data_IF_115861031877
#
_entry.id   IF_115861031877
#
_cell.length_a   1.000
_cell.length_b   1.000
_cell.length_c   1.000
_cell.angle_alpha   90.00
_cell.angle_beta   90.00
_cell.angle_gamma   90.00
#
_symmetry.space_group_name_H-M   'P 1'
#
loop_
_entity.id
_entity.type
_entity.pdbx_description
1 polymer ?
#
# COMPACT_ATOMS: atom_id res chain seq x y z
N UNK A 1 -2.70 -2.34 45.56
CA UNK A 1 -4.15 -2.27 45.08
C UNK A 1 -3.36 -2.86 43.37
N UNK A 2 -3.83 -4.43 43.35
CA UNK A 2 -3.56 -5.44 42.10
C UNK A 2 -4.43 -4.88 40.80
N UNK A 3 -3.87 -4.11 39.84
CA UNK A 3 -4.36 -3.83 38.56
C UNK A 3 -3.82 -5.87 38.05
N UNK A 4 -5.37 -5.99 38.18
CA UNK A 4 -5.27 -7.56 37.06
C UNK A 4 -4.39 -7.29 36.19
N UNK A 5 -3.20 -8.24 36.25
CA UNK A 5 -2.63 -9.03 34.61
C UNK A 5 -3.85 -9.88 34.08
N UNK A 6 -4.47 -9.16 32.89
CA UNK A 6 -5.18 -9.28 32.20
C UNK A 6 -4.29 -10.67 31.35
N UNK A 7 -4.55 -12.17 31.21
CA UNK A 7 -4.21 -12.86 30.91
C UNK A 7 -3.86 -12.70 29.23
N UNK A 8 -2.52 -12.13 29.42
CA UNK A 8 -2.30 -12.01 28.38
C UNK A 8 -1.70 -13.25 27.25
N UNK A 9 -2.73 -13.94 26.42
CA UNK A 9 -2.96 -15.34 25.69
C UNK A 9 -1.46 -15.55 24.84
N UNK A 10 -0.94 -16.42 25.07
CA UNK A 10 0.62 -16.92 24.86
C UNK A 10 0.36 -17.00 23.72
N UNK A 11 1.19 -15.87 22.64
CA UNK A 11 1.13 -15.96 21.30
C UNK A 11 2.40 -16.74 20.83
N UNK A 12 3.06 -17.50 19.61
CA UNK A 12 4.44 -17.79 19.58
C UNK A 12 5.20 -17.16 19.04
N UNK A 13 4.59 -16.57 18.18
CA UNK A 13 4.87 -15.13 17.16
C UNK A 13 3.43 -14.89 16.74
N UNK A 14 3.96 -13.11 17.05
CA UNK A 14 2.68 -11.86 16.90
C UNK A 14 3.23 -10.62 15.92
N UNK A 15 2.83 -10.20 15.30
CA UNK A 15 3.01 -8.67 14.49
C UNK A 15 2.19 -7.87 15.38
N UNK A 16 2.84 -7.14 15.96
CA UNK A 16 2.28 -6.30 16.55
C UNK A 16 2.28 -4.41 15.87
N UNK A 17 0.87 -4.32 15.57
CA UNK A 17 0.93 -2.63 14.85
C UNK A 17 0.35 -1.89 15.45
N UNK A 18 1.31 -0.40 15.14
CA UNK A 18 0.72 0.83 15.55
C UNK A 18 0.78 1.53 14.74
N UNK A 19 -1.14 1.86 14.88
CA UNK A 19 -2.01 2.77 14.40
C UNK A 19 -1.94 3.97 14.85
N UNK A 20 -0.84 4.48 15.56
CA UNK A 20 -0.90 6.21 15.89
C UNK A 20 0.58 6.12 15.22
N UNK A 21 1.60 5.15 15.12
CA UNK A 21 2.82 5.42 13.79
C UNK A 21 2.16 5.97 12.71
N UNK A 22 1.08 4.82 12.29
CA UNK A 22 0.13 5.32 10.89
C UNK A 22 -0.27 6.42 10.48
N UNK A 23 -1.13 7.32 11.74
CA UNK A 23 -1.54 8.54 11.66
C UNK A 23 -0.16 9.47 11.75
N UNK A 24 0.79 9.38 12.45
CA UNK A 24 2.03 9.80 12.21
C UNK A 24 2.06 10.20 11.06
N UNK A 25 2.28 8.92 10.14
CA UNK A 25 3.05 8.98 8.91
C UNK A 25 2.41 10.16 8.40
N UNK A 26 0.98 9.94 8.51
CA UNK A 26 -0.27 10.57 7.56
C UNK A 26 0.38 11.88 7.93
N UNK A 27 0.04 12.65 8.91
CA UNK A 27 0.13 13.88 9.26
C UNK A 27 1.70 14.65 9.14
N UNK A 28 3.09 13.53 8.81
CA UNK A 28 3.90 13.92 8.25
C UNK A 28 3.90 14.09 6.76
N UNK A 29 3.10 13.36 6.09
CA UNK A 29 2.69 13.13 4.57
C UNK A 29 2.10 14.41 4.37
N UNK A 30 1.03 15.05 5.55
CA UNK A 30 0.11 16.36 5.04
C UNK A 30 0.81 17.32 5.10
N UNK A 31 1.53 17.72 5.81
CA UNK A 31 2.35 18.53 5.95
C UNK A 31 3.52 18.62 4.83
N UNK A 32 4.01 18.22 4.07
CA UNK A 32 4.59 18.22 2.95
C UNK A 32 4.02 18.01 1.40
N UNK A 33 2.38 18.74 1.51
CA UNK A 33 1.69 19.06 0.83
C UNK A 33 0.61 19.89 1.20
N UNK A 34 0.06 21.03 -0.43
CA UNK A 34 -0.95 22.05 -0.14
C UNK A 34 -1.80 21.49 0.67
N UNK A 35 -2.51 22.45 1.75
CA UNK A 35 -3.62 22.23 2.70
C UNK A 35 -4.89 21.39 1.86
N UNK A 36 -5.26 22.16 0.68
CA UNK A 36 -6.56 21.83 0.39
C UNK A 36 -6.04 20.64 -1.02
N UNK A 37 -5.16 19.77 -0.80
CA UNK A 37 -4.85 18.69 -1.81
C UNK A 37 -5.41 17.85 -1.15
N UNK A 38 -6.06 16.93 -1.37
CA UNK A 38 -6.80 15.80 -0.94
C UNK A 38 -6.11 14.60 -0.82
N UNK A 39 -6.57 13.86 -0.11
CA UNK A 39 -5.55 12.73 -0.02
C UNK A 39 -6.27 11.58 0.37
N UNK A 40 -6.02 10.23 -0.58
CA UNK A 40 -6.36 9.02 -0.58
C UNK A 40 -5.34 8.02 0.02
N UNK A 41 -5.55 7.49 1.23
CA UNK A 41 -5.36 5.92 1.84
C UNK A 41 -5.20 4.75 1.39
N UNK A 42 -4.17 4.45 0.86
CA UNK A 42 -3.84 2.90 -0.02
C UNK A 42 -3.56 2.04 1.38
N UNK A 43 -4.78 1.20 1.04
CA UNK A 43 -5.03 0.00 2.36
C UNK A 43 -5.59 -1.07 1.68
N UNK A 44 -4.98 -1.16 0.11
CA UNK A 44 -4.95 -3.16 -0.52
C UNK A 44 -3.56 -3.40 -0.27
N UNK A 45 -4.03 -5.02 -0.28
CA UNK A 45 -3.81 -6.20 0.07
C UNK A 45 -3.58 -6.13 1.85
N UNK A 46 -4.74 -6.09 2.56
CA UNK A 46 -5.07 -5.93 4.01
C UNK A 46 -4.09 -5.14 4.42
N UNK A 47 -4.03 -3.47 3.87
CA UNK A 47 -3.05 -2.63 4.41
C UNK A 47 -1.60 -3.21 4.63
N UNK A 48 -1.30 -3.61 3.30
CA UNK A 48 -0.08 -3.99 2.89
C UNK A 48 0.75 -5.08 4.15
N UNK A 49 -0.48 -5.77 4.56
CA UNK A 49 -0.22 -6.64 6.07
C UNK A 49 -0.57 -5.70 7.56
N UNK A 50 -0.63 -5.06 7.62
CA UNK A 50 -1.43 -4.22 8.76
C UNK A 50 -2.56 -4.64 9.27
N UNK A 51 -3.79 -5.04 8.09
CA UNK A 51 -4.85 -5.30 9.00
C UNK A 51 -6.04 -3.87 7.96
N UNK A 52 -6.51 -4.28 6.96
CA UNK A 52 -7.12 -3.43 6.57
C UNK A 52 -8.59 -1.95 7.16
N UNK A 53 -9.06 -3.05 7.92
CA UNK A 53 -10.16 -2.70 8.60
C UNK A 53 -10.13 -1.95 9.95
N UNK A 54 -8.77 -2.42 10.76
CA UNK A 54 -8.39 -1.52 11.67
C UNK A 54 -7.87 -0.35 11.30
N UNK A 55 -6.79 -0.33 10.47
CA UNK A 55 -5.66 0.84 9.83
C UNK A 55 -6.99 1.91 9.38
N UNK A 56 -8.12 1.48 8.33
CA UNK A 56 -8.86 2.20 8.00
C UNK A 56 -9.61 3.45 9.28
N UNK A 57 -10.33 2.49 9.77
CA UNK A 57 -10.46 2.86 11.26
C UNK A 57 -10.10 3.80 11.62
N UNK A 58 -8.97 3.98 11.98
CA UNK A 58 -8.10 4.73 12.42
C UNK A 58 -7.51 5.74 11.81
N UNK A 59 -7.69 5.96 10.73
CA UNK A 59 -7.02 7.03 9.45
C UNK A 59 -8.38 7.66 9.02
N UNK A 60 -9.26 7.29 8.86
CA UNK A 60 -10.85 7.89 8.19
C UNK A 60 -10.84 9.00 8.36
N UNK A 61 -10.61 9.41 9.28
CA UNK A 61 -10.36 11.19 9.63
C UNK A 61 -9.39 12.06 9.33
N UNK A 62 -7.97 11.38 8.73
CA UNK A 62 -6.86 12.19 8.32
C UNK A 62 -7.08 12.35 6.94
N UNK A 63 -7.82 10.97 6.07
CA UNK A 63 -8.05 10.28 4.52
C UNK A 63 -9.29 11.20 3.87
N UNK A 64 -9.25 11.37 2.57
CA UNK A 64 -10.34 11.88 2.19
C UNK A 64 -11.40 10.71 1.14
N UNK A 65 -10.78 9.52 0.91
CA UNK A 65 -10.83 8.46 0.92
C UNK A 65 -10.17 7.28 0.89
N UNK A 66 -10.25 6.21 0.17
CA UNK A 66 -9.35 5.15 0.61
C UNK A 66 -9.33 4.46 -1.13
N UNK A 67 -8.16 4.17 -1.62
CA UNK A 67 -7.95 3.02 -2.95
C UNK A 67 -7.52 1.87 -2.55
N UNK A 68 -8.30 0.78 -3.11
CA UNK A 68 -8.11 -0.49 -2.68
C UNK A 68 -7.48 -1.20 -3.93
N UNK A 69 -7.32 -2.73 -4.64
CA UNK A 69 -6.75 -3.30 -5.21
C UNK A 69 -8.45 -4.03 -5.47
N UNK A 70 -9.11 -4.61 -4.88
CA UNK A 70 -10.25 -5.29 -5.90
C UNK A 70 -11.34 -5.17 -4.66
N UNK A 71 -12.67 -5.47 -5.90
CA UNK A 71 -14.55 -5.23 -5.27
C UNK A 71 -14.35 -5.71 -3.46
N UNK A 72 -13.93 -7.22 -3.41
CA UNK A 72 -13.77 -7.80 -2.07
C UNK A 72 -12.99 -6.90 -0.78
N UNK A 73 -11.75 -6.49 -1.18
CA UNK A 73 -11.33 -5.31 -0.01
C UNK A 73 -12.28 -4.18 0.29
N UNK A 74 -12.98 -3.54 -1.15
CA UNK A 74 -13.71 -2.30 -1.06
C UNK A 74 -14.98 -2.93 -0.17
N UNK A 75 -15.35 -4.16 -0.06
CA UNK A 75 -16.88 -4.87 0.69
C UNK A 75 -16.20 -4.88 2.03
N UNK A 76 -15.10 -5.33 2.07
CA UNK A 76 -14.29 -5.56 3.15
C UNK A 76 -15.03 -4.45 4.03
N UNK A 77 -14.12 -2.94 3.55
CA UNK A 77 -14.55 -1.94 4.53
C UNK A 77 -15.78 -1.51 4.13
N UNK A 78 -16.82 -1.57 3.28
CA UNK A 78 -18.09 -1.09 3.40
C UNK A 78 -18.88 -1.70 4.62
N UNK A 79 -18.59 -2.97 4.16
CA UNK A 79 -19.70 -3.78 5.34
C UNK A 79 -19.05 -3.76 7.22
N UNK A 80 -17.74 -2.70 7.14
CA UNK A 80 -17.22 -2.42 8.86
C UNK A 80 -17.25 -0.98 8.73
N UNK A 81 -18.11 -0.81 7.99
CA UNK A 81 -18.80 0.67 8.25
C UNK A 81 -18.04 2.10 7.63
N UNK A 82 -16.90 1.91 7.02
CA UNK A 82 -16.23 2.61 6.13
C UNK A 82 -17.46 3.44 5.17
N UNK A 83 -17.69 5.19 5.30
CA UNK A 83 -18.67 5.65 4.40
C UNK A 83 -17.73 6.50 3.94
N UNK A 84 -16.81 6.68 3.82
CA UNK A 84 -15.99 7.58 2.53
C UNK A 84 -15.40 7.36 1.41
N UNK A 85 -15.08 7.22 0.36
CA UNK A 85 -15.03 7.33 -1.43
C UNK A 85 -13.81 6.24 -1.36
N UNK A 86 -14.39 5.06 -2.30
CA UNK A 86 -13.56 3.73 -2.20
C UNK A 86 -13.26 3.54 -3.36
N UNK A 87 -11.77 3.86 -3.74
CA UNK A 87 -11.36 3.73 -4.97
C UNK A 87 -10.91 2.66 -5.28
N UNK A 88 -10.87 1.21 -6.48
CA UNK A 88 -10.33 0.07 -6.77
C UNK A 88 -9.79 0.42 -8.22
N UNK A 89 -8.38 0.42 -7.63
CA UNK A 89 -7.44 1.10 -8.43
C UNK A 89 -7.04 -0.24 -9.62
N UNK A 90 -7.36 -1.34 -9.50
CA UNK A 90 -6.92 -2.55 -10.35
C UNK A 90 -8.76 -3.01 -11.17
N UNK A 91 -8.68 -3.58 -11.77
CA UNK A 91 -9.95 -4.28 -12.83
C UNK A 91 -10.39 -4.97 -11.90
N UNK A 92 -12.21 -4.53 -12.52
CA UNK A 92 -13.21 -5.20 -12.20
C UNK A 92 -13.61 -5.91 -13.00
N UNK A 93 -14.20 -7.20 -12.48
CA UNK A 93 -14.69 -8.13 -13.50
C UNK A 93 -16.33 -7.48 -13.07
N UNK A 94 -17.12 -7.34 -14.75
CA UNK A 94 -18.67 -6.47 -14.60
C UNK A 94 -19.33 -7.69 -14.06
N UNK A 95 -19.61 -8.85 -13.49
CA UNK A 95 -20.25 -9.28 -12.38
C UNK A 95 -20.47 -8.50 -11.07
N UNK A 96 -19.55 -7.70 -10.88
CA UNK A 96 -19.49 -7.01 -9.34
C UNK A 96 -19.91 -5.54 -9.74
N UNK A 97 -20.46 -5.43 -11.00
CA UNK A 97 -20.70 -3.97 -11.05
C UNK A 97 -21.99 -3.23 -10.21
N UNK A 98 -23.05 -3.99 -9.98
CA UNK A 98 -24.16 -4.26 -9.25
C UNK A 98 -23.85 -3.57 -8.05
N UNK A 99 -22.80 -4.44 -7.71
CA UNK A 99 -22.69 -4.38 -6.24
C UNK A 99 -21.89 -3.04 -5.98
N UNK A 100 -20.94 -2.51 -6.79
CA UNK A 100 -20.11 -1.67 -6.54
C UNK A 100 -21.07 0.02 -6.62
N UNK A 101 -22.12 -0.78 -7.74
CA UNK A 101 -23.03 1.22 -7.55
C UNK A 101 -23.26 1.17 -6.24
N UNK A 102 -24.18 0.11 -6.01
CA UNK A 102 -25.31 0.21 -4.99
C UNK A 102 -24.02 0.60 -3.72
N UNK A 103 -23.05 -0.32 -3.56
CA UNK A 103 -22.41 0.74 -2.09
C UNK A 103 -21.43 1.64 -2.42
N UNK A 104 -21.88 2.73 -3.63
CA UNK A 104 -20.89 3.51 -4.10
C UNK A 104 -19.82 3.64 -4.37
N UNK A 105 -19.02 2.61 -4.82
CA UNK A 105 -17.42 2.24 -5.22
C UNK A 105 -17.10 2.45 -5.96
N UNK A 106 -16.19 3.46 -6.62
CA UNK A 106 -15.37 3.87 -7.79
C UNK A 106 -14.35 2.86 -8.47
N UNK A 107 -14.87 1.99 -9.01
CA UNK A 107 -14.06 1.58 -10.08
C UNK A 107 -13.12 1.85 -11.11
N UNK A 108 -11.72 2.04 -11.18
CA UNK A 108 -10.84 2.26 -12.54
C UNK A 108 -11.56 1.61 -13.70
N UNK A 109 -11.55 2.87 -15.29
CA UNK A 109 -12.32 2.01 -16.16
C UNK A 109 -11.36 2.68 -16.83
N UNK A 110 -10.93 2.06 -17.94
CA UNK A 110 -10.39 2.51 -19.39
C UNK A 110 -10.41 2.03 -20.44
N UNK A 111 -11.43 1.28 -20.61
CA UNK A 111 -12.22 0.74 -22.26
C UNK A 111 -13.51 0.90 -21.89
N UNK A 112 -13.71 0.27 -23.35
CA UNK A 112 -15.57 1.01 -23.74
C UNK A 112 -15.78 -0.57 -23.56
N UNK A 113 -15.28 -1.94 -23.28
CA UNK A 113 -15.42 -3.07 -22.82
C UNK A 113 -15.88 -3.09 -21.49
N UNK A 114 -15.43 -2.34 -20.35
CA UNK A 114 -15.59 -2.21 -19.18
C UNK A 114 -16.70 -1.01 -18.70
N UNK A 115 -16.77 -0.07 -19.56
CA UNK A 115 -17.59 0.71 -19.68
C UNK A 115 -19.22 0.43 -20.03
N UNK A 116 -19.77 -0.22 -21.03
CA UNK A 116 -20.99 -0.31 -21.68
C UNK A 116 -21.35 -0.71 -20.69
N UNK A 117 -20.78 -2.42 -19.58
CA UNK A 117 -21.22 -2.70 -18.82
C UNK A 117 -22.03 -2.30 -17.56
N UNK A 118 -20.77 -1.42 -16.66
CA UNK A 118 -21.28 -0.66 -15.92
C UNK A 118 -22.02 0.33 -16.26
N UNK A 119 -22.79 1.06 -17.67
CA UNK A 119 -23.43 1.94 -17.65
C UNK A 119 -24.57 1.06 -17.87
N UNK A 120 -24.66 0.26 -18.06
CA UNK A 120 -26.08 -0.88 -18.46
C UNK A 120 -27.15 -0.69 -16.86
N UNK A 121 -25.46 -1.65 -16.07
CA UNK A 121 -25.96 -1.82 -14.42
C UNK A 121 -26.36 -0.24 -13.86
N UNK A 122 -25.80 0.52 -14.03
CA UNK A 122 -26.38 1.67 -13.91
C UNK A 122 -27.45 1.94 -14.26
N UNK A 123 -27.40 2.25 -15.33
CA UNK A 123 -29.39 2.82 -15.86
C UNK A 123 -30.30 1.43 -15.49
N UNK A 124 -29.87 0.54 -15.59
CA UNK A 124 -31.39 -0.56 -14.90
C UNK A 124 -31.30 -0.37 -13.54
N UNK A 125 -30.15 0.07 -12.68
CA UNK A 125 -30.48 0.35 -11.51
C UNK A 125 -31.08 1.95 -10.74
N UNK A 126 -30.92 2.46 -12.04
CA UNK A 126 -31.47 4.11 -11.87
C UNK A 126 -30.33 4.63 -10.57
N UNK A 127 -29.15 4.55 -11.41
CA UNK A 127 -28.18 5.06 -10.15
C UNK A 127 -27.18 5.72 -11.63
N UNK A 128 -26.03 6.34 -10.56
CA UNK A 128 -25.25 6.81 -11.47
C UNK A 128 -23.74 5.91 -10.95
N UNK A 129 -23.06 5.36 -11.92
CA UNK A 129 -21.63 4.80 -11.05
C UNK A 129 -20.70 6.16 -11.58
N UNK A 130 -20.16 6.44 -10.60
CA UNK A 130 -18.74 7.36 -10.16
C UNK A 130 -17.82 6.76 -11.06
N UNK A 131 -16.57 6.68 -11.75
CA UNK A 131 -16.09 6.35 -12.11
C UNK A 131 -14.42 7.15 -11.66
N UNK A 132 -12.98 6.51 -11.88
CA UNK A 132 -12.06 7.24 -11.90
C UNK A 132 -11.29 6.54 -13.46
N UNK A 133 -10.96 7.40 -14.88
CA UNK A 133 -10.42 6.81 -15.52
C UNK A 133 -9.03 6.93 -14.94
N UNK A 134 -8.47 5.50 -15.71
CA UNK A 134 -6.81 5.61 -15.73
C UNK A 134 -6.04 5.39 -16.68
N UNK A 135 -5.40 6.48 -16.24
CA UNK A 135 -4.45 7.01 -17.77
C UNK A 135 -2.64 6.26 -17.52
N UNK A 136 -2.52 5.67 -19.06
CA UNK A 136 -1.47 5.08 -19.07
C UNK A 136 -0.38 6.10 -19.43
N UNK A 137 0.58 7.10 -18.59
CA UNK A 137 1.80 7.79 -19.18
C UNK A 137 3.23 7.17 -19.12
N UNK A 138 3.23 5.73 -19.23
CA UNK A 138 4.36 5.27 -19.21
C UNK A 138 4.89 4.34 -18.25
N UNK A 139 3.90 3.63 -16.66
CA UNK A 139 4.31 2.51 -16.56
C UNK A 139 3.68 1.37 -17.04
N UNK A 140 2.72 1.33 -18.11
CA UNK A 140 2.42 0.24 -18.99
C UNK A 140 2.01 -1.13 -18.57
N UNK A 141 1.12 -0.69 -17.52
CA UNK A 141 0.23 -1.81 -16.56
C UNK A 141 -1.30 -1.71 -17.42
N UNK A 142 -1.89 -0.61 -16.80
CA UNK A 142 -3.34 -0.15 -17.42
C UNK A 142 -3.60 1.04 -17.76
N UNK A 143 -4.41 1.40 -18.40
CA UNK A 143 -5.04 3.03 -18.20
C UNK A 143 -5.14 3.17 -20.41
N UNK A 144 -5.70 4.27 -20.33
CA UNK A 144 -5.78 4.99 -21.61
C UNK A 144 -4.53 5.56 -21.94
N UNK A 145 -4.16 5.53 -23.45
CA UNK A 145 -3.23 5.99 -24.13
C UNK A 145 -3.29 7.26 -23.75
N UNK A 146 -1.89 8.17 -23.75
CA UNK A 146 -2.10 9.23 -23.30
C UNK A 146 -2.22 10.39 -24.68
N UNK A 147 -2.79 10.06 -25.36
CA UNK A 147 -3.09 10.80 -26.70
C UNK A 147 -4.72 11.33 -27.17
N UNK A 148 -4.71 11.69 -28.25
CA UNK A 148 -6.06 11.97 -28.77
C UNK A 148 -7.18 10.81 -29.28
N UNK A 149 -6.36 9.23 -29.70
CA UNK A 149 -7.24 8.30 -29.12
C UNK A 149 -7.79 8.23 -28.08
N UNK A 150 -6.99 8.12 -26.63
CA UNK A 150 -7.19 8.21 -25.86
C UNK A 150 -8.56 9.08 -25.22
N UNK A 151 -8.19 10.01 -25.38
CA UNK A 151 -8.97 11.18 -24.94
C UNK A 151 -10.55 11.14 -26.03
N UNK A 152 -10.69 10.90 -26.84
CA UNK A 152 -11.89 10.41 -28.02
C UNK A 152 -12.59 9.24 -27.32
N UNK A 153 -11.96 8.09 -26.30
CA UNK A 153 -12.37 7.13 -26.03
C UNK A 153 -13.10 7.13 -24.34
N UNK A 154 -12.20 8.40 -23.81
CA UNK A 154 -12.51 9.15 -22.71
C UNK A 154 -13.43 9.64 -22.75
N UNK A 155 -14.07 10.29 -23.92
CA UNK A 155 -15.38 11.05 -24.05
C UNK A 155 -16.49 10.41 -23.97
N UNK A 156 -16.03 9.45 -25.06
CA UNK A 156 -17.16 8.21 -25.78
C UNK A 156 -17.59 7.66 -24.13
N UNK A 157 -16.59 7.38 -23.22
CA UNK A 157 -17.28 6.33 -21.74
C UNK A 157 -17.57 7.37 -21.03
N UNK A 158 -17.54 9.06 -20.94
CA UNK A 158 -18.26 9.87 -20.62
C UNK A 158 -19.31 10.21 -20.94
N UNK A 159 -19.77 9.93 -22.03
CA UNK A 159 -21.08 10.19 -22.95
C UNK A 159 -22.19 8.94 -22.63
N UNK A 160 -21.80 7.95 -22.01
CA UNK A 160 -22.53 6.70 -21.67
C UNK A 160 -23.34 7.53 -20.53
N UNK A 161 -24.74 6.77 -20.91
CA UNK A 161 -25.45 6.87 -19.85
C UNK A 161 -25.80 6.28 -18.51
N UNK A 162 -25.73 7.28 -17.48
CA UNK A 162 -25.33 6.60 -16.14
C UNK A 162 -23.81 6.52 -15.43
N UNK A 163 -23.10 7.36 -16.46
CA UNK A 163 -21.52 7.63 -16.23
C UNK A 163 -21.50 8.89 -15.32
N UNK A 164 -20.65 8.57 -14.54
CA UNK A 164 -19.95 9.89 -13.93
C UNK A 164 -18.36 10.11 -13.72
N UNK A 165 -17.68 10.65 -14.65
CA UNK A 165 -16.57 10.94 -14.74
C UNK A 165 -16.10 11.56 -13.66
N UNK A 166 -15.40 11.22 -12.25
CA UNK A 166 -15.10 11.49 -10.94
C UNK A 166 -13.76 11.79 -10.98
N UNK A 167 -13.08 11.03 -11.38
CA UNK A 167 -11.76 11.43 -11.22
C UNK A 167 -10.34 10.85 -12.04
N UNK A 168 -9.19 11.46 -12.78
CA UNK A 168 -8.32 10.76 -13.64
C UNK A 168 -7.35 10.64 -13.04
N UNK A 169 -6.36 9.63 -13.01
CA UNK A 169 -5.17 9.75 -12.43
C UNK A 169 -4.08 8.72 -13.23
N UNK A 170 -2.71 8.62 -12.93
CA UNK A 170 -1.58 7.72 -13.32
C UNK A 170 -0.92 7.26 -12.40
N UNK A 171 0.10 6.43 -12.65
CA UNK A 171 1.06 6.33 -11.70
C UNK A 171 2.38 5.91 -12.14
N UNK A 172 3.27 6.90 -11.21
CA UNK A 172 4.59 7.07 -12.09
C UNK A 172 5.54 5.72 -11.44
N UNK A 173 6.24 4.86 -12.22
CA UNK A 173 7.19 4.46 -12.42
C UNK A 173 8.05 4.20 -11.71
N UNK A 174 9.06 5.81 -11.56
CA UNK A 174 10.20 5.67 -10.98
C UNK A 174 10.58 7.34 -10.40
N UNK A 175 9.31 7.49 -9.90
CA UNK A 175 9.17 8.41 -9.04
C UNK A 175 10.23 8.38 -7.75
N UNK A 176 10.54 7.46 -7.25
CA UNK A 176 11.56 7.18 -5.92
C UNK A 176 13.15 7.02 -6.69
N UNK A 177 13.31 7.31 -7.84
CA UNK A 177 14.83 7.48 -8.00
C UNK A 177 15.00 8.93 -7.97
N UNK A 178 16.70 9.21 -7.47
CA UNK A 178 16.97 10.58 -7.27
C UNK A 178 16.85 11.28 -9.11
N UNK A 179 17.03 10.38 -9.87
CA UNK A 179 16.85 11.21 -11.12
C UNK A 179 15.24 11.55 -11.49
N UNK A 180 14.87 12.74 -11.90
CA UNK A 180 13.12 13.24 -11.61
C UNK A 180 12.48 12.88 -13.25
N UNK A 181 13.76 12.52 -14.47
CA UNK A 181 13.20 13.13 -16.01
C UNK A 181 11.70 12.20 -16.31
N UNK A 182 12.32 10.70 -15.68
CA UNK A 182 11.05 9.63 -15.91
C UNK A 182 9.51 10.22 -15.27
N UNK A 183 9.54 10.39 -14.55
CA UNK A 183 7.99 10.93 -13.72
C UNK A 183 7.47 12.56 -14.01
N UNK A 184 9.03 13.23 -14.79
CA UNK A 184 8.27 14.41 -14.95
C UNK A 184 8.08 14.15 -16.41
N UNK A 185 8.09 13.43 -17.57
CA UNK A 185 7.77 12.88 -18.64
C UNK A 185 6.21 12.78 -18.63
N UNK A 186 6.06 11.32 -17.45
CA UNK A 186 5.07 10.97 -17.07
C UNK A 186 3.90 12.27 -16.68
N UNK A 187 4.46 12.93 -15.85
CA UNK A 187 3.83 13.94 -15.82
C UNK A 187 3.34 14.99 -16.95
N UNK A 188 4.03 15.36 -17.81
CA UNK A 188 4.04 16.22 -18.99
C UNK A 188 3.33 15.82 -19.99
N UNK A 189 2.74 14.35 -20.00
CA UNK A 189 2.30 13.60 -20.81
C UNK A 189 0.60 13.71 -19.81
N UNK A 190 0.43 12.93 -18.80
CA UNK A 190 -0.77 13.37 -17.76
C UNK A 190 -1.64 14.75 -18.18
N UNK A 191 -0.51 16.05 -18.05
CA UNK A 191 -1.21 17.70 -17.95
C UNK A 191 -1.59 17.35 -19.62
N UNK A 192 -0.91 17.04 -20.45
CA UNK A 192 -1.04 17.24 -21.78
C UNK A 192 -2.61 16.59 -22.22
N UNK A 193 -2.86 15.45 -21.56
CA UNK A 193 -3.99 14.85 -21.67
C UNK A 193 -5.11 15.60 -21.15
N UNK A 194 -4.86 15.89 -20.31
CA UNK A 194 -5.59 17.30 -19.05
C UNK A 194 -6.31 18.08 -20.18
N UNK A 195 -5.56 18.91 -21.12
CA UNK A 195 -5.78 19.78 -21.75
C UNK A 195 -6.59 19.04 -22.98
N UNK A 196 -6.61 17.93 -23.47
CA UNK A 196 -7.18 16.81 -24.68
C UNK A 196 -8.35 17.06 -24.32
N UNK A 197 -8.85 16.52 -22.67
CA UNK A 197 -9.82 16.56 -22.35
C UNK A 197 -10.91 17.13 -22.51
N UNK A 198 -10.25 18.92 -22.26
CA UNK A 198 -10.75 20.03 -21.39
C UNK A 198 -11.11 20.55 -23.19
N UNK A 199 -10.56 20.27 -24.15
CA UNK A 199 -10.86 21.29 -25.82
C UNK A 199 -11.94 19.97 -26.20
N UNK A 200 -12.48 19.27 -25.03
CA UNK A 200 -13.59 18.20 -25.84
C UNK A 200 -14.39 18.54 -24.79
N UNK A 201 -14.42 19.41 -24.03
CA UNK A 201 -15.37 19.94 -23.13
C UNK A 201 -15.35 19.39 -21.77
N UNK A 202 -14.53 18.25 -21.36
CA UNK A 202 -14.33 17.41 -20.04
C UNK A 202 -13.57 17.76 -18.97
N UNK A 203 -14.18 18.59 -17.99
CA UNK A 203 -13.63 18.96 -16.73
C UNK A 203 -13.42 17.61 -15.88
N UNK A 204 -12.17 17.25 -14.92
CA UNK A 204 -12.44 16.43 -14.54
C UNK A 204 -11.90 17.09 -12.78
N UNK A 205 -12.80 16.25 -11.92
CA UNK A 205 -12.51 17.04 -10.83
C UNK A 205 -11.46 17.05 -9.81
N UNK A 206 -11.18 15.54 -9.68
CA UNK A 206 -10.25 14.66 -8.90
C UNK A 206 -9.13 14.45 -10.02
N UNK A 207 -7.66 14.65 -9.98
CA UNK A 207 -6.19 14.85 -10.71
C UNK A 207 -5.64 14.07 -9.41
N UNK A 208 -5.41 12.99 -9.81
CA UNK A 208 -4.59 12.54 -8.90
C UNK A 208 -3.01 11.50 -9.62
N UNK A 209 -1.72 12.22 -9.32
CA UNK A 209 -0.53 11.83 -9.64
C UNK A 209 0.43 11.08 -9.00
N UNK A 210 0.52 11.52 -8.09
CA UNK A 210 1.48 11.17 -6.32
C UNK A 210 1.09 10.34 -5.80
N UNK A 211 1.88 9.28 -6.10
CA UNK A 211 2.22 8.14 -4.92
C UNK A 211 3.32 8.38 -3.74
N UNK A 212 3.69 7.33 -3.22
CA UNK A 212 4.36 8.02 -1.68
C UNK A 212 5.88 8.96 -1.85
N UNK A 213 6.45 8.53 -3.39
CA UNK A 213 7.23 9.04 -3.46
C UNK A 213 7.15 10.65 -4.08
N UNK A 214 6.35 10.19 -4.91
CA UNK A 214 5.44 11.73 -5.49
C UNK A 214 4.98 12.83 -4.25
N UNK A 215 4.70 12.14 -3.17
CA UNK A 215 4.35 13.00 -2.08
C UNK A 215 5.41 13.66 -1.73
N UNK A 216 6.83 13.32 -1.49
CA UNK A 216 8.13 13.31 -1.12
C UNK A 216 8.43 14.32 -1.94
N UNK A 217 8.69 14.11 -3.13
CA UNK A 217 9.56 14.53 -3.95
C UNK A 217 9.06 15.29 -4.99
N UNK A 218 8.11 15.43 -5.44
CA UNK A 218 7.38 15.87 -6.54
C UNK A 218 6.33 16.67 -6.44
N UNK A 219 6.39 18.20 -5.53
CA UNK A 219 5.50 19.00 -4.85
C UNK A 219 4.04 19.10 -6.29
N UNK A 220 4.76 19.86 -7.38
CA UNK A 220 4.15 19.87 -8.82
C UNK A 220 3.17 18.49 -9.34
N UNK A 221 3.47 17.50 -9.13
CA UNK A 221 2.43 16.37 -9.42
C UNK A 221 1.39 15.94 -8.16
N UNK A 222 1.69 16.69 -6.95
CA UNK A 222 0.28 16.86 -5.91
C UNK A 222 -1.05 16.80 -6.74
N UNK A 223 -1.15 17.94 -7.70
CA UNK A 223 -2.00 18.45 -8.19
C UNK A 223 -3.01 18.38 -6.79
N UNK A 224 -4.65 17.94 -7.12
CA UNK A 224 -5.73 18.28 -5.94
C UNK A 224 -6.02 17.60 -5.29
N UNK A 225 -5.17 16.06 -5.16
CA UNK A 225 -5.20 14.88 -4.89
C UNK A 225 -3.73 14.01 -4.85
N UNK A 226 -3.82 13.24 -4.18
CA UNK A 226 -2.48 12.09 -4.05
C UNK A 226 -2.60 11.36 -2.83
N UNK A 227 -1.94 10.01 -3.63
CA UNK A 227 -2.14 8.60 -3.01
C UNK A 227 -0.93 8.22 -1.72
N UNK A 228 -1.59 8.09 -0.20
CA UNK A 228 -0.41 7.64 0.77
C UNK A 228 -0.69 5.77 0.19
N UNK A 229 0.47 5.66 0.06
CA UNK A 229 1.04 4.33 -0.35
C UNK A 229 1.79 4.25 1.03
N UNK A 230 2.97 3.37 0.62
CA UNK A 230 4.17 2.44 1.58
C UNK A 230 4.79 3.59 2.90
N UNK A 231 4.58 4.68 2.62
CA UNK A 231 5.02 5.70 3.24
C UNK A 231 4.05 6.12 4.79
N UNK A 232 3.01 5.59 4.50
CA UNK A 232 2.13 5.04 5.38
C UNK A 232 2.35 4.53 6.79
N UNK A 233 2.91 3.40 6.35
CA UNK A 233 3.35 2.09 6.67
C UNK A 233 4.43 2.61 7.60
N UNK A 234 5.02 3.38 7.24
CA UNK A 234 6.89 4.41 8.14
C UNK A 234 7.38 3.38 7.04
N UNK A 235 7.94 2.99 5.85
CA UNK A 235 8.71 2.32 5.02
C UNK A 235 8.89 3.72 3.80
N UNK A 236 10.10 4.03 4.14
CA UNK A 236 10.06 5.37 2.24
C UNK A 236 10.00 3.53 0.87
N UNK A 237 9.77 4.68 0.06
CA UNK A 237 9.98 3.85 -1.27
C UNK A 237 10.89 3.21 -1.68
N UNK A 238 12.05 3.66 -1.39
CA UNK A 238 13.54 3.61 -1.69
C UNK A 238 14.41 4.57 -1.08
N UNK A 239 15.85 4.09 -0.90
CA UNK A 239 16.46 4.91 -0.47
C UNK A 239 17.61 6.77 -0.78
N UNK A 240 16.46 6.61 -2.02
CA UNK A 240 17.13 7.95 -2.70
C UNK A 240 16.02 8.87 -2.65
N UNK A 241 15.05 8.85 -2.23
CA UNK A 241 14.04 9.72 -1.43
C UNK A 241 14.46 10.31 -0.63
N UNK A 242 14.32 11.97 -0.44
CA UNK A 242 14.34 13.28 0.62
C UNK A 242 13.76 12.86 1.89
N UNK A 243 14.12 12.06 2.58
CA UNK A 243 13.54 11.35 3.65
C UNK A 243 13.29 12.22 4.76
N UNK A 244 14.13 13.74 4.97
CA UNK A 244 13.93 14.56 5.69
C UNK A 244 12.95 15.75 5.53
N UNK A 245 12.37 15.52 4.59
CA UNK A 245 11.12 16.11 4.23
C UNK A 245 9.75 15.38 4.82
N UNK A 246 9.87 14.07 4.96
CA UNK A 246 8.43 13.10 6.02
C UNK A 246 9.13 12.04 6.59
N UNK A 247 9.52 13.11 7.97
CA UNK A 247 9.79 12.20 9.29
C UNK A 247 9.05 10.89 9.18
N UNK A 248 9.59 9.55 9.13
CA UNK A 248 8.54 8.17 9.62
C UNK A 248 8.83 7.26 10.75
N UNK A 249 7.62 7.03 11.01
CA UNK A 249 7.72 5.72 12.25
C UNK A 249 7.53 4.26 11.45
N UNK A 250 7.80 3.68 11.79
CA UNK A 250 7.60 2.61 11.39
C UNK A 250 6.50 1.77 11.96
N UNK A 251 5.37 1.04 11.48
CA UNK A 251 4.26 0.57 11.93
C UNK A 251 4.16 -0.91 12.16
N UNK A 252 4.76 -1.79 11.40
CA UNK A 252 4.55 -3.26 11.96
C UNK A 252 6.26 -3.51 12.95
N UNK A 253 5.71 -4.30 13.50
CA UNK A 253 6.65 -5.15 14.54
C UNK A 253 6.63 -6.88 14.39
N UNK A 254 7.40 -7.23 14.70
CA UNK A 254 7.51 -9.03 15.06
C UNK A 254 8.15 -9.33 15.92
N UNK A 255 7.22 -10.07 17.27
CA UNK A 255 7.67 -10.60 18.27
C UNK A 255 7.71 -11.76 18.37
N UNK A 256 8.56 -12.24 19.23
CA UNK A 256 8.59 -13.88 19.56
C UNK A 256 9.07 -13.95 20.72
N UNK A 257 9.22 -15.08 21.23
CA UNK A 257 10.32 -15.90 22.66
C UNK A 257 11.56 -16.30 22.72
N UNK A 258 12.21 -16.40 23.07
CA UNK A 258 13.37 -17.31 23.27
C UNK A 258 12.69 -18.62 24.00
N UNK A 259 12.73 -20.07 23.06
CA UNK A 259 11.99 -20.93 23.59
C UNK A 259 13.11 -22.05 24.57
N UNK A 260 14.41 -21.99 23.94
CA UNK A 260 15.33 -22.67 24.70
C UNK A 260 16.81 -22.10 24.54
N UNK A 261 17.65 -22.24 25.74
CA UNK A 261 19.06 -21.53 25.38
C UNK A 261 19.97 -22.89 26.01
N UNK A 262 20.95 -23.28 25.05
CA UNK A 262 21.98 -23.96 25.34
C UNK A 262 23.73 -23.88 25.08
N UNK A 263 24.42 -24.03 25.79
CA UNK A 263 26.03 -24.08 25.53
C UNK A 263 26.24 -25.32 24.70
N UNK A 264 27.42 -24.82 23.35
CA UNK A 264 27.52 -25.35 22.43
C UNK A 264 29.18 -25.41 22.36
N UNK A 265 29.83 -26.38 22.22
CA UNK A 265 31.53 -26.05 21.77
C UNK A 265 31.84 -26.21 20.23
N UNK A 266 32.95 -25.68 20.19
CA UNK A 266 33.47 -25.26 18.85
C UNK A 266 33.21 -27.07 18.08
N UNK A 267 33.12 -26.41 16.43
CA UNK A 267 33.20 -27.69 15.86
C UNK A 267 31.98 -27.90 15.58
N UNK A 268 30.91 -27.60 16.10
CA UNK A 268 29.46 -28.35 16.03
C UNK A 268 28.62 -27.07 15.06
N UNK A 269 28.20 -28.06 14.37
CA UNK A 269 26.90 -27.53 12.99
C UNK A 269 26.04 -27.09 13.30
N UNK A 270 25.47 -25.88 12.91
CA UNK A 270 24.23 -25.35 13.71
C UNK A 270 23.21 -25.19 12.01
N UNK A 271 22.06 -25.70 12.31
CA UNK A 271 20.52 -25.84 11.42
C UNK A 271 21.10 -26.72 10.72
N UNK A 272 20.37 -26.49 9.35
CA UNK A 272 19.87 -27.26 8.26
C UNK A 272 21.33 -27.31 7.31
N UNK A 273 21.96 -28.09 6.91
CA UNK A 273 23.03 -28.40 6.11
C UNK A 273 24.36 -27.59 6.34
N UNK A 274 24.45 -27.74 8.19
CA UNK A 274 25.53 -27.39 8.57
C UNK A 274 26.44 -26.07 8.06
N UNK A 275 25.22 -25.09 8.00
CA UNK A 275 25.81 -23.87 6.96
C UNK A 275 26.70 -22.70 8.30
N UNK A 276 26.69 -23.05 9.24
CA UNK A 276 27.48 -22.16 10.36
C UNK A 276 28.06 -23.17 11.11
N UNK A 277 28.97 -23.29 11.12
CA UNK A 277 30.09 -24.17 12.16
C UNK A 277 30.51 -23.63 13.68
N UNK A 278 30.72 -23.67 14.48
CA UNK A 278 31.08 -22.73 16.00
C UNK A 278 32.33 -22.81 15.93
N UNK A 279 33.34 -21.71 16.21
CA UNK A 279 34.41 -21.25 16.36
C UNK A 279 35.21 -21.57 17.49
N UNK A 280 34.19 -21.45 18.65
CA UNK A 280 34.61 -21.23 20.16
C UNK A 280 33.20 -22.20 21.02
N UNK A 281 33.44 -22.12 21.92
CA UNK A 281 32.29 -22.38 22.89
C UNK A 281 31.69 -21.05 23.18
N UNK A 282 29.94 -21.38 23.07
CA UNK A 282 29.13 -20.36 22.91
C UNK A 282 27.49 -20.39 23.54
N UNK A 283 26.78 -19.68 23.63
CA UNK A 283 25.65 -19.63 23.95
C UNK A 283 24.51 -19.73 22.89
N UNK A 284 24.01 -20.46 22.26
CA UNK A 284 23.12 -20.12 21.39
C UNK A 284 21.46 -20.65 22.32
N UNK A 285 20.71 -19.36 21.50
CA UNK A 285 19.24 -19.13 21.79
C UNK A 285 18.30 -20.22 20.30
N UNK A 286 17.31 -20.33 20.67
CA UNK A 286 16.24 -20.87 19.57
C UNK A 286 14.69 -20.07 20.28
N UNK A 287 14.61 -19.42 19.14
CA UNK A 287 13.60 -18.22 18.70
C UNK A 287 12.48 -19.19 18.05
N UNK A 288 11.18 -18.92 18.57
CA UNK A 288 10.04 -19.45 17.81
C UNK A 288 9.29 -18.58 16.77
N UNK A 289 10.20 -18.44 15.52
CA UNK A 289 10.31 -17.53 14.33
C UNK A 289 10.30 -18.48 13.12
N UNK A 290 9.94 -18.47 12.21
CA UNK A 290 10.76 -19.12 11.36
C UNK A 290 9.79 -18.76 9.88
N UNK A 291 10.74 -19.43 8.52
CA UNK A 291 9.49 -18.99 7.14
C UNK A 291 8.27 -19.05 7.12
N UNK A 292 7.72 -20.35 7.67
CA UNK A 292 6.52 -20.54 8.30
C UNK A 292 5.24 -18.88 8.35
N UNK A 293 6.03 -18.23 9.20
CA UNK A 293 5.50 -17.04 9.95
C UNK A 293 5.85 -16.26 8.97
N UNK A 294 6.20 -16.30 7.81
CA UNK A 294 6.07 -15.19 6.98
C UNK A 294 8.09 -14.28 7.32
N UNK A 295 9.07 -15.33 7.88
CA UNK A 295 9.96 -14.90 8.04
C UNK A 295 11.31 -15.32 7.23
N UNK A 296 11.97 -14.53 6.52
CA UNK A 296 12.23 -14.27 5.33
C UNK A 296 13.65 -15.45 5.43
N UNK A 297 13.92 -16.49 4.83
CA UNK A 297 14.93 -17.41 4.76
C UNK A 297 16.30 -16.96 4.31
N UNK A 298 16.19 -15.95 3.33
CA UNK A 298 17.45 -15.17 3.34
C UNK A 298 18.38 -14.14 4.52
N UNK A 299 17.31 -14.59 5.47
CA UNK A 299 18.38 -13.60 6.35
C UNK A 299 19.16 -14.87 7.22
N UNK A 300 19.26 -15.64 6.80
CA UNK A 300 20.28 -17.05 7.23
C UNK A 300 21.67 -16.76 7.40
N UNK A 301 22.22 -17.04 8.42
CA UNK A 301 23.50 -16.37 8.73
C UNK A 301 24.16 -15.23 8.49
N UNK A 302 23.28 -14.20 8.21
CA UNK A 302 23.61 -12.62 7.92
C UNK A 302 21.86 -11.92 8.74
N UNK A 303 20.77 -12.45 9.34
CA UNK A 303 20.16 -11.50 9.94
C UNK A 303 20.83 -11.45 11.44
N UNK A 304 19.22 -10.49 12.22
CA UNK A 304 19.98 -10.59 13.84
C UNK A 304 18.45 -10.57 14.34
N UNK A 305 18.19 -10.49 15.25
CA UNK A 305 16.93 -10.49 16.56
C UNK A 305 17.63 -9.48 17.36
N UNK A 306 17.05 -9.17 18.27
CA UNK A 306 16.74 -7.99 19.04
C UNK A 306 16.61 -8.96 20.63
N UNK A 307 17.40 -9.48 21.46
CA UNK A 307 17.06 -9.89 23.07
C UNK A 307 17.63 -9.24 23.78
N UNK A 308 16.65 -8.46 24.70
CA UNK A 308 16.97 -7.41 25.81
C UNK A 308 18.00 -5.86 25.15
N UNK A 309 17.37 -5.56 24.10
CA UNK A 309 17.82 -4.65 23.36
C UNK A 309 18.96 -5.11 22.76
N UNK A 310 19.75 -6.20 22.96
CA UNK A 310 21.02 -6.34 22.09
C UNK A 310 20.87 -6.97 20.98
N UNK A 311 21.62 -7.28 19.76
CA UNK A 311 21.66 -7.78 18.72
C UNK A 311 22.26 -9.22 19.00
N UNK A 312 21.00 -10.06 18.46
CA UNK A 312 21.23 -12.10 18.26
C UNK A 312 21.87 -12.06 16.94
N UNK A 313 22.49 -12.42 16.58
CA UNK A 313 23.20 -12.60 15.19
C UNK A 313 22.34 -14.30 15.09
N UNK A 314 21.49 -14.37 13.89
CA UNK A 314 21.28 -15.41 13.23
C UNK A 314 22.67 -16.44 12.82
N UNK A 315 22.22 -18.06 13.38
CA UNK A 315 23.06 -18.97 12.71
C UNK A 315 22.94 -19.93 12.36
N UNK A 316 23.53 -19.87 11.14
CA UNK A 316 22.28 -21.18 10.10
C UNK A 316 21.50 -20.57 9.50
N UNK A 317 20.81 -21.68 8.41
CA UNK A 317 19.70 -21.23 7.83
C UNK A 317 18.40 -21.29 8.53
N UNK A 318 17.24 -20.68 8.47
CA UNK A 318 15.81 -20.21 9.01
C UNK A 318 15.36 -21.45 8.82
N UNK A 319 14.47 -22.12 9.66
CA UNK A 319 14.01 -22.88 9.66
C UNK A 319 12.13 -22.84 9.60
N UNK A 320 11.14 -23.44 9.25
CA UNK A 320 10.24 -23.38 9.04
C UNK A 320 9.41 -22.81 10.40
N UNK A 321 9.67 -22.73 11.27
CA UNK A 321 9.20 -22.24 12.48
C UNK A 321 10.17 -21.64 13.91
N UNK A 322 11.15 -22.03 13.54
CA UNK A 322 12.32 -22.12 14.77
C UNK A 322 13.77 -20.78 13.99
N UNK A 323 14.48 -20.30 14.32
CA UNK A 323 15.69 -19.87 14.41
C UNK A 323 16.92 -20.08 15.39
N UNK A 324 17.64 -20.46 15.18
CA UNK A 324 18.90 -20.50 16.37
C UNK A 324 19.79 -18.85 15.77
N UNK A 325 20.16 -18.35 17.31
CA UNK A 325 20.86 -17.27 17.61
C UNK A 325 21.81 -16.99 18.88
N UNK A 326 23.14 -16.54 18.41
CA UNK A 326 24.27 -16.33 19.37
C UNK A 326 23.64 -14.76 20.39
N UNK A 327 23.71 -15.65 21.59
CA UNK A 327 23.65 -14.68 23.01
C UNK A 327 24.52 -14.80 24.04
#
# INVERSE_FOLDING_TARGET
QNKSMKHMQYMRVYAPVDLDAIVFNLESMRKNIDRETGMLGVIKADAYGHGSVPVAAAIEDYVDGFAVATADEAMLLRRNGIQKMILILGVTHPSRYQELIENEIRPAIFTMAQAKPLSEAAVNMKKTARIHLALDTGMRRIGLEADESGADLAAAIGALPGIEIEGLFTHFSRADEMEKTSAMTQLGRYLHFTELLKARGMEIPIKHCSNSAGIIDLPQANLNCVRAGITMYGMYPSEEVQKDKVPLKPALGLKSFVAYVKEIGPGEEISYGGTYVTERTMRIATVAVGYGDGYPRSLSNCGYVLICGKRARILGRVCMDQIMVDV
#
